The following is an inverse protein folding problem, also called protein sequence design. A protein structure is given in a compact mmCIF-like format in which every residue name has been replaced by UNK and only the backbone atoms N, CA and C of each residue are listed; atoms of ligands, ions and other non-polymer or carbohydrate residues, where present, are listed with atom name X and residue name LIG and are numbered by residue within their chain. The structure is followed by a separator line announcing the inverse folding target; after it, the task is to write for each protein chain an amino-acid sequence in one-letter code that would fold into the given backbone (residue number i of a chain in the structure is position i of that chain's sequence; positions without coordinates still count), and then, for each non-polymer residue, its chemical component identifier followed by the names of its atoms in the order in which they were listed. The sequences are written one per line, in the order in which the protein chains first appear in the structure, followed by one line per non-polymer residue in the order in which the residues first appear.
data_IF_191397671682
#
_entry.id   IF_191397671682
#
_cell.length_a   1.000
_cell.length_b   1.000
_cell.length_c   1.000
_cell.angle_alpha   90.00
_cell.angle_beta   90.00
_cell.angle_gamma   90.00
#
_symmetry.space_group_name_H-M   'P 1'
#
loop_
_entity.id
_entity.type
_entity.pdbx_description
1 polymer ?
#
# COMPACT_ATOMS: atom_id res chain seq x y z
N UNK A 1 -8.01 -0.52 -22.41
CA UNK A 1 -6.58 0.17 -20.93
C UNK A 1 -6.84 -0.87 -19.85
N UNK A 2 -6.17 -1.60 -19.56
CA UNK A 2 -6.53 -2.59 -18.16
C UNK A 2 -5.65 -1.64 -16.95
N UNK A 3 -6.02 -1.62 -16.02
CA UNK A 3 -5.30 -0.83 -14.73
C UNK A 3 -5.09 -1.96 -13.76
N UNK A 4 -3.97 -2.10 -13.27
CA UNK A 4 -3.72 -3.12 -12.33
C UNK A 4 -3.05 -2.44 -11.07
N UNK A 5 -3.49 -2.91 -9.92
CA UNK A 5 -2.27 -2.52 -8.85
C UNK A 5 -2.06 -3.35 -7.93
N UNK A 6 -0.77 -3.82 -7.92
CA UNK A 6 -0.26 -4.40 -7.13
C UNK A 6 -0.15 -4.23 -5.93
N UNK A 7 -0.80 -4.41 -4.34
CA UNK A 7 -0.58 -4.11 -2.93
C UNK A 7 0.28 -5.15 -2.15
N UNK A 8 0.90 -4.20 -1.63
CA UNK A 8 1.96 -5.03 -0.48
C UNK A 8 0.12 -5.49 0.95
N UNK A 9 0.88 -6.43 1.46
CA UNK A 9 -0.33 -7.08 2.70
C UNK A 9 -1.20 -7.88 1.42
N UNK A 10 -2.11 -8.93 2.61
CA UNK A 10 -2.88 -10.17 2.57
C UNK A 10 -2.21 -11.34 2.90
N UNK A 11 -1.02 -11.29 3.63
CA UNK A 11 -0.40 -12.02 4.12
C UNK A 11 0.30 -13.59 3.19
N UNK A 12 0.35 -14.53 3.86
CA UNK A 12 0.45 -15.47 2.96
C UNK A 12 -0.69 -16.68 2.21
N UNK A 13 -1.68 -16.41 3.23
CA UNK A 13 -2.80 -17.30 2.69
C UNK A 13 -3.50 -17.18 1.71
N UNK A 14 -4.06 -17.39 1.08
CA UNK A 14 -5.41 -17.67 -0.16
C UNK A 14 -6.11 -16.57 0.48
N UNK A 15 -6.95 -17.04 1.22
CA UNK A 15 -7.72 -16.64 2.50
C UNK A 15 -7.55 -14.86 2.91
N UNK A 16 -5.98 -14.88 3.17
CA UNK A 16 -5.68 -13.39 3.60
C UNK A 16 -5.76 -12.30 2.57
N UNK A 17 -5.16 -12.59 0.93
CA UNK A 17 -5.24 -12.21 -0.17
C UNK A 17 -6.76 -11.77 -0.47
N UNK A 18 -7.44 -12.95 -0.51
CA UNK A 18 -8.97 -12.49 -0.45
C UNK A 18 -9.62 -11.61 0.04
N UNK A 19 -9.34 -11.37 1.67
CA UNK A 19 -9.74 -10.58 2.48
C UNK A 19 -9.10 -9.35 2.42
N UNK A 20 -7.88 -8.82 1.85
CA UNK A 20 -6.96 -7.83 1.49
C UNK A 20 -8.00 -6.80 0.65
N UNK A 21 -7.92 -8.21 -0.87
CA UNK A 21 -8.93 -7.28 -2.16
C UNK A 21 -9.94 -6.95 -1.45
N UNK A 22 -10.53 -7.27 -0.88
CA UNK A 22 -12.09 -7.37 -0.91
C UNK A 22 -12.15 -6.27 0.48
N UNK A 23 -11.26 -5.85 1.23
CA UNK A 23 -11.06 -4.48 2.20
C UNK A 23 -10.83 -3.02 1.28
N UNK A 24 -9.80 -3.15 0.49
CA UNK A 24 -9.42 -1.97 -0.71
C UNK A 24 -10.22 -2.20 -2.05
N UNK A 25 -11.18 -3.00 -2.46
CA UNK A 25 -11.80 -3.24 -3.27
C UNK A 25 -13.09 -2.29 -2.85
N UNK A 26 -13.60 -2.23 -1.02
CA UNK A 26 -14.57 -1.66 -0.86
C UNK A 26 -13.96 -0.15 -0.46
N UNK A 27 -12.89 0.29 -0.26
CA UNK A 27 -12.41 1.53 0.34
C UNK A 27 -12.14 2.26 -1.63
N UNK A 28 -11.72 2.32 -2.49
CA UNK A 28 -11.91 2.47 -3.79
C UNK A 28 -13.28 2.72 -4.12
N UNK A 29 -14.17 2.11 -3.85
CA UNK A 29 -15.79 2.10 -3.95
C UNK A 29 -16.01 3.15 -3.40
N UNK A 30 -15.92 3.34 -2.30
CA UNK A 30 -16.39 4.53 -1.05
C UNK A 30 -15.43 5.93 -1.62
N UNK A 31 -14.25 5.95 -2.14
CA UNK A 31 -13.73 6.93 -2.90
C UNK A 31 -14.22 7.24 -4.78
N UNK A 32 -15.42 6.44 -5.07
CA UNK A 32 -16.04 6.78 -6.24
C UNK A 32 -15.81 6.07 -7.09
N UNK A 33 -14.70 5.19 -7.24
CA UNK A 33 -13.89 4.54 -8.22
C UNK A 33 -14.59 3.05 -8.74
N UNK A 34 -16.26 3.03 -8.41
CA UNK A 34 -16.90 1.97 -8.17
C UNK A 34 -17.30 1.59 -10.15
N UNK A 35 -17.49 2.73 -11.01
CA UNK A 35 -17.40 2.17 -12.59
C UNK A 35 -15.86 2.37 -12.93
N UNK A 36 -14.94 2.65 -12.51
CA UNK A 36 -13.60 2.45 -13.15
C UNK A 36 -12.88 1.83 -12.17
N UNK A 37 -12.86 0.79 -11.47
CA UNK A 37 -12.17 -0.59 -10.66
C UNK A 37 -10.95 -0.44 -11.00
N UNK A 38 -9.69 -0.66 -10.99
CA UNK A 38 -8.49 -1.45 -10.89
C UNK A 38 -8.79 -2.97 -11.04
N UNK A 39 -7.91 -3.73 -11.34
CA UNK A 39 -7.90 -5.16 -10.96
C UNK A 39 -6.72 -4.63 -9.49
N UNK A 40 -6.98 -4.98 -8.43
CA UNK A 40 -6.35 -5.87 -7.35
C UNK A 40 -5.48 -6.94 -7.31
N UNK A 41 -4.34 -7.00 -7.28
CA UNK A 41 -4.05 -7.98 -6.78
C UNK A 41 -2.78 -8.04 -5.64
N UNK A 42 -3.12 -8.36 -4.44
CA UNK A 42 -2.77 -8.54 -3.06
C UNK A 42 -1.50 -9.29 -3.49
N UNK A 43 -0.46 -9.48 -2.90
CA UNK A 43 1.50 -10.05 -3.14
C UNK A 43 1.93 -10.41 -2.15
N UNK A 44 1.47 -10.01 -0.68
CA UNK A 44 1.81 -10.28 0.40
C UNK A 44 3.35 -9.52 1.38
N UNK A 45 4.38 -10.07 1.74
CA UNK A 45 5.40 -9.20 1.63
C UNK A 45 5.41 -8.26 0.20
N UNK A 46 6.39 -7.04 0.82
CA UNK A 46 6.70 -5.38 -0.18
C UNK A 46 7.51 -6.21 -0.92
N UNK A 47 8.60 -7.01 -0.74
CA UNK A 47 9.57 -7.63 -1.79
C UNK A 47 8.52 -8.28 -3.26
N UNK A 48 7.70 -8.69 -2.81
CA UNK A 48 6.73 -9.83 -3.74
C UNK A 48 5.87 -8.73 -4.52
N UNK A 49 5.15 -7.63 -3.92
CA UNK A 49 4.58 -6.56 -4.60
C UNK A 49 5.61 -5.82 -5.00
N UNK A 50 6.82 -5.50 -5.37
CA UNK A 50 8.08 -4.96 -6.19
C UNK A 50 8.30 -5.72 -7.11
N UNK A 51 8.33 -6.96 -6.61
CA UNK A 51 8.85 -7.67 -8.38
C UNK A 51 7.63 -8.52 -9.15
N UNK A 52 6.31 -8.16 -8.90
CA UNK A 52 4.80 -8.43 -9.64
C UNK A 52 5.17 -7.09 -10.35
N UNK A 53 5.25 -5.92 -9.63
CA UNK A 53 5.26 -4.96 -10.05
C UNK A 53 5.99 -4.44 -11.18
N UNK A 54 7.41 -4.82 -11.41
CA UNK A 54 8.49 -5.02 -12.13
C UNK A 54 8.26 -5.71 -13.68
N UNK A 55 7.88 -7.04 -12.86
CA UNK A 55 7.10 -7.92 -14.18
C UNK A 55 6.18 -7.64 -14.95
N UNK A 56 4.68 -6.96 -14.30
CA UNK A 56 3.80 -6.62 -14.74
C UNK A 56 4.27 -5.34 -15.93
N UNK A 57 4.79 -4.00 -14.88
CA UNK A 57 5.59 -3.04 -16.22
C UNK A 57 6.78 -3.50 -17.12
N UNK A 58 7.11 -4.12 -17.36
CA UNK A 58 7.99 -5.16 -18.12
C UNK A 58 7.24 -5.28 -19.29
N UNK A 59 6.06 -6.04 -19.25
CA UNK A 59 5.33 -6.59 -20.03
C UNK A 59 3.88 -5.95 -20.82
N UNK A 60 3.89 -5.45 -19.57
CA UNK A 60 2.25 -4.28 -19.94
C UNK A 60 2.32 -3.85 -21.54
N UNK A 61 1.30 -3.56 -22.33
CA UNK A 61 0.87 -2.42 -23.49
C UNK A 61 1.36 -1.00 -23.07
N UNK A 62 1.41 -0.55 -24.04
CA UNK A 62 1.61 1.33 -23.94
C UNK A 62 0.14 2.15 -23.66
N UNK A 63 -1.09 1.01 -23.66
CA UNK A 63 -2.47 1.49 -23.13
C UNK A 63 -2.44 0.72 -22.09
N UNK A 64 -1.61 0.21 -21.42
CA UNK A 64 -1.87 -0.38 -19.98
C UNK A 64 -1.36 0.74 -18.70
N UNK A 65 -1.92 0.38 -17.23
CA UNK A 65 -1.58 1.30 -16.16
C UNK A 65 -1.18 0.03 -15.56
N UNK A 66 0.37 0.00 -14.82
CA UNK A 66 0.47 -0.84 -13.83
C UNK A 66 1.02 0.10 -12.29
N UNK A 67 0.30 -0.41 -11.12
CA UNK A 67 0.84 0.46 -10.39
C UNK A 67 1.39 -0.61 -9.05
N UNK A 68 2.28 -0.08 -8.27
CA UNK A 68 1.60 -0.58 -7.00
C UNK A 68 1.69 0.16 -5.56
N UNK A 69 1.21 -0.62 -4.76
CA UNK A 69 0.67 0.15 -3.51
C UNK A 69 1.29 0.06 -2.64
N UNK A 70 2.05 0.20 -1.67
CA UNK A 70 2.78 -0.53 -0.10
C UNK A 70 3.40 0.23 0.77
N UNK A 71 3.78 0.16 1.93
CA UNK A 71 3.89 0.95 2.79
C UNK A 71 5.16 1.69 2.83
N UNK A 72 5.12 3.24 2.90
CA UNK A 72 5.69 3.84 3.35
C UNK A 72 7.22 3.33 4.09
N UNK A 73 6.94 2.66 4.84
CA UNK A 73 7.81 2.42 5.94
C UNK A 73 8.38 3.36 7.03
N UNK A 74 8.89 4.58 6.45
CA UNK A 74 9.29 5.85 7.00
C UNK A 74 8.47 6.71 6.43
N UNK A 75 8.67 8.15 7.41
CA UNK A 75 8.56 9.32 6.65
C UNK A 75 8.78 9.97 5.68
N UNK A 76 7.87 9.91 4.63
CA UNK A 76 8.26 10.76 3.17
C UNK A 76 8.91 11.99 2.94
N UNK A 77 10.00 12.28 3.14
CA UNK A 77 10.61 14.02 2.47
C UNK A 77 10.14 14.32 1.42
N UNK A 78 9.65 13.93 0.68
CA UNK A 78 9.36 14.28 -0.53
C UNK A 78 8.41 13.33 -1.23
N UNK A 79 7.10 13.23 -1.20
CA UNK A 79 6.01 12.17 -2.09
C UNK A 79 6.32 12.33 -3.37
N UNK A 80 6.71 13.69 -4.10
CA UNK A 80 7.06 13.56 -5.88
C UNK A 80 8.28 12.59 -5.83
N UNK A 81 9.10 12.16 -5.00
CA UNK A 81 10.37 10.75 -5.44
C UNK A 81 10.05 10.28 -5.02
N UNK A 82 9.13 9.43 -5.81
CA UNK A 82 8.83 7.91 -4.53
C UNK A 82 10.08 6.99 -5.21
N UNK A 83 10.31 6.52 -5.87
CA UNK A 83 11.44 6.05 -6.45
C UNK A 83 12.86 6.41 -5.85
N UNK A 84 13.51 7.91 -5.05
CA UNK A 84 14.41 7.61 -4.27
C UNK A 84 14.35 7.65 -3.28
N UNK A 85 12.75 7.58 -2.67
CA UNK A 85 12.81 7.52 -1.15
C UNK A 85 13.02 5.37 -0.84
N UNK A 86 12.54 4.72 -2.21
CA UNK A 86 12.52 3.39 -2.06
C UNK A 86 13.84 2.74 -2.73
N UNK A 87 14.51 3.83 -3.33
CA UNK A 87 16.34 3.66 -3.32
C UNK A 87 17.11 4.10 -2.13
N UNK A 88 16.37 4.32 -1.24
CA UNK A 88 17.38 4.60 0.22
C UNK A 88 16.92 3.85 0.66
N UNK A 89 16.14 3.20 0.90
CA UNK A 89 15.30 2.84 1.89
C UNK A 89 15.55 1.06 1.84
N UNK A 90 15.18 0.44 0.48
CA UNK A 90 15.32 -0.90 -0.07
C UNK A 90 16.58 -0.96 -0.83
N UNK A 91 17.33 0.06 -1.58
CA UNK A 91 18.00 -0.66 -2.70
C UNK A 91 17.19 -0.66 -3.78
N UNK A 92 15.95 -0.71 -4.07
CA UNK A 92 15.32 -1.02 -5.12
C UNK A 92 15.40 0.32 -6.39
N UNK A 93 15.84 -0.13 -7.47
CA UNK A 93 15.98 0.63 -8.91
C UNK A 93 14.52 0.75 -9.55
N UNK A 94 14.69 1.84 -9.89
CA UNK A 94 13.20 2.82 -10.86
C UNK A 94 13.25 1.66 -11.89
N UNK A 95 12.17 0.86 -12.26
CA UNK A 95 12.23 -0.13 -13.48
C UNK A 95 12.08 1.23 -14.75
N UNK A 96 13.23 0.67 -15.56
CA UNK A 96 12.93 1.44 -17.42
C UNK A 96 11.84 2.18 -17.56
N UNK A 97 11.55 3.20 -18.16
CA UNK A 97 10.26 4.12 -18.38
C UNK A 97 9.26 3.78 -17.25
N UNK A 98 9.26 3.69 -15.98
CA UNK A 98 8.23 3.64 -14.85
C UNK A 98 8.19 5.58 -14.29
N UNK A 99 6.89 5.39 -14.21
CA UNK A 99 6.68 7.05 -13.77
C UNK A 99 6.42 6.99 -12.29
N UNK A 100 6.59 8.15 -11.43
CA UNK A 100 6.67 8.48 -9.68
C UNK A 100 4.90 7.80 -9.44
N UNK A 101 4.02 8.49 -11.01
CA UNK A 101 2.71 8.22 -10.12
C UNK A 101 2.52 6.49 -10.03
N UNK A 102 2.79 5.82 -10.58
CA UNK A 102 2.86 4.02 -10.73
C UNK A 102 3.58 3.93 -8.77
N UNK A 103 4.15 4.32 -8.06
CA UNK A 103 4.30 3.97 -6.97
C UNK A 103 3.54 4.80 -6.02
N UNK A 104 2.28 4.31 -5.40
CA UNK A 104 1.36 4.76 -4.09
C UNK A 104 1.71 4.14 -3.15
N UNK A 105 2.28 5.14 -2.26
CA UNK A 105 2.59 5.06 -0.56
C UNK A 105 1.13 4.65 0.21
N UNK A 106 0.73 3.48 0.75
CA UNK A 106 0.19 3.83 2.26
C UNK A 106 1.28 4.68 3.14
N UNK A 107 1.08 5.80 3.82
CA UNK A 107 2.00 7.02 4.14
C UNK A 107 1.50 6.46 5.26
N UNK A 108 2.61 7.02 6.51
CA UNK A 108 2.58 6.93 8.18
C UNK A 108 1.50 7.19 8.58
N UNK A 109 1.33 8.17 7.68
CA UNK A 109 -0.13 9.40 8.59
C UNK A 109 -1.52 8.52 8.68
N UNK A 110 -1.63 7.78 7.74
CA UNK A 110 -2.69 6.95 7.18
C UNK A 110 -2.86 5.58 8.60
N UNK A 111 -1.86 5.41 8.85
CA UNK A 111 -1.65 4.03 10.50
C UNK A 111 -1.33 5.19 11.56
N UNK A 112 -0.81 6.48 11.28
CA UNK A 112 -1.28 6.92 12.59
C UNK A 112 -2.60 7.47 12.62
N UNK A 113 -3.40 7.84 11.62
CA UNK A 113 -4.78 8.12 12.34
C UNK A 113 -5.25 7.23 13.26
N UNK A 114 -5.21 5.77 12.46
CA UNK A 114 -5.63 4.37 13.21
C UNK A 114 -4.88 4.39 13.96
N UNK A 115 -3.83 4.27 14.83
CA UNK A 115 -3.13 4.34 16.14
C UNK A 115 -3.47 5.59 16.75
N UNK A 116 -3.43 6.67 16.35
CA UNK A 116 -4.24 7.49 17.33
C UNK A 116 -5.36 7.67 18.17
N UNK A 117 -6.31 7.07 17.03
CA UNK A 117 -7.72 6.48 17.92
C UNK A 117 -7.74 5.19 18.08
N UNK A 118 -6.62 5.53 19.87
CA UNK A 118 -7.27 4.32 20.76
C UNK A 118 -8.65 3.53 20.95
N UNK A 119 -9.23 4.33 21.37
CA UNK A 119 -10.88 4.28 21.54
C UNK A 119 -11.56 3.18 20.35
N UNK A 120 -11.37 3.84 19.27
CA UNK A 120 -11.67 2.98 18.12
C UNK A 120 -10.92 1.40 18.16
N UNK A 121 -9.69 1.53 18.25
CA UNK A 121 -9.02 0.79 18.29
C UNK A 121 -9.75 -0.43 19.36
N UNK A 122 -9.54 -0.01 20.71
CA UNK A 122 -10.14 -0.54 22.08
C UNK A 122 -11.57 -1.47 21.20
N UNK A 123 -12.32 -0.31 21.02
CA UNK A 123 -14.15 -0.89 20.65
C UNK A 123 -13.96 -2.18 19.59
N UNK A 124 -13.10 -1.89 19.12
CA UNK A 124 -12.91 -2.80 17.40
C UNK A 124 -12.16 -4.54 18.05
N UNK A 125 -10.91 -4.17 18.72
CA UNK A 125 -10.53 -5.26 18.88
C UNK A 125 -10.39 -5.64 20.32
N UNK A 126 -11.12 -4.97 21.61
CA UNK A 126 -10.98 -5.43 22.69
C UNK A 126 -10.14 -6.02 23.30
N UNK A 127 -10.20 -6.81 23.84
CA UNK A 127 -9.22 -7.55 24.64
C UNK A 127 -7.62 -8.28 23.86
N UNK A 128 -7.88 -8.08 22.70
CA UNK A 128 -6.95 -9.15 21.79
C UNK A 128 -5.77 -7.63 21.32
N UNK A 129 -6.48 -6.12 21.83
CA UNK A 129 -5.64 -4.89 21.51
C UNK A 129 -4.25 -5.36 22.66
N UNK A 130 -3.17 -5.13 22.10
CA UNK A 130 -2.12 -4.84 22.86
C UNK A 130 -1.70 -3.72 22.58
N UNK A 131 -2.58 -2.79 23.67
CA UNK A 131 -2.46 -0.93 23.60
C UNK A 131 -0.82 -0.90 24.28
N UNK A 132 -0.16 -1.68 24.89
CA UNK A 132 1.37 -1.40 25.41
C UNK A 132 2.12 -1.37 23.77
N UNK A 133 1.94 -2.37 22.99
CA UNK A 133 2.57 -2.04 21.44
C UNK A 133 1.97 -1.11 20.87
N UNK A 134 1.34 -0.23 21.28
CA UNK A 134 0.50 0.65 20.07
C UNK A 134 2.21 2.16 20.58
N UNK A 135 2.35 2.61 19.39
CA UNK A 135 3.63 3.66 19.58
C UNK A 135 2.82 5.07 20.17
N UNK A 136 3.99 5.67 21.28
CA UNK A 136 3.69 6.91 21.54
C UNK A 136 2.42 7.85 20.86
N UNK A 137 2.05 8.34 21.28
CA UNK A 137 0.84 9.84 20.60
C UNK A 137 1.63 10.80 20.39
N UNK A 138 2.88 11.02 20.91
CA UNK A 138 4.12 12.10 20.85
C UNK A 138 5.06 11.49 19.39
N UNK A 139 5.09 12.54 19.03
CA UNK A 139 5.74 12.46 17.45
C UNK A 139 5.29 11.61 16.43
N UNK A 140 4.09 11.74 16.33
CA UNK A 140 2.89 10.83 15.32
C UNK A 140 3.04 12.19 14.15
N UNK A 141 3.58 11.34 13.09
CA UNK A 141 3.30 12.41 11.80
C UNK A 141 2.04 13.01 11.43
N UNK A 142 2.18 14.64 11.58
CA UNK A 142 1.22 15.33 10.68
C UNK A 142 1.62 15.72 9.80
#
# INVERSE_FOLDING_TARGET
MNKTIYIEGGGDSNELHILCRKGFRKLLENCGFKDNMPRLVSCGGRESAFNHFQTAHANKSNSDYVAMLIDSENILTDSNEPWNHLKERDGWDKPSGSENDQVLFMTTCMETWIVADRDALANHYGSDLQDNALPPLVDLEL
#
